data_IF_769129325303
#
_entry.id   IF_769129325303
#
_cell.length_a   1.000
_cell.length_b   1.000
_cell.length_c   1.000
_cell.angle_alpha   90.00
_cell.angle_beta   90.00
_cell.angle_gamma   90.00
#
_symmetry.space_group_name_H-M   'P 1'
#
loop_
_entity.id
_entity.type
_entity.pdbx_description
1 polymer ?
#
# COMPACT_ATOMS: atom_id res chain seq x y z
N UNK A 1 -18.86 35.81 34.25
CA UNK A 1 -17.86 35.69 32.61
C UNK A 1 -17.60 34.25 32.78
N UNK A 2 -18.07 34.04 31.45
CA UNK A 2 -17.92 33.74 30.09
C UNK A 2 -17.09 33.17 29.61
N UNK A 3 -16.28 32.11 29.40
CA UNK A 3 -17.68 31.33 28.58
C UNK A 3 -16.75 29.91 28.64
N UNK A 4 -16.82 28.69 29.09
CA UNK A 4 -16.93 27.56 28.97
C UNK A 4 -17.69 27.18 28.33
N UNK A 5 -18.16 26.61 27.27
CA UNK A 5 -19.06 26.45 26.47
C UNK A 5 -19.26 27.37 25.00
N UNK A 6 -18.14 26.69 24.30
CA UNK A 6 -18.53 27.05 22.64
C UNK A 6 -17.42 26.63 21.82
N UNK A 7 -17.19 25.57 21.23
CA UNK A 7 -16.83 24.74 20.56
C UNK A 7 -16.66 23.04 20.55
N UNK A 8 -17.89 22.83 21.04
CA UNK A 8 -18.60 21.05 20.61
C UNK A 8 -19.72 21.85 19.70
N UNK A 9 -19.84 22.29 18.50
CA UNK A 9 -21.12 22.39 17.97
C UNK A 9 -20.71 22.80 16.14
N UNK A 10 -19.73 22.61 15.55
CA UNK A 10 -19.61 22.97 14.04
C UNK A 10 -19.53 22.29 12.99
N UNK A 11 -19.21 20.85 13.02
CA UNK A 11 -18.93 19.99 12.20
C UNK A 11 -19.69 18.37 12.72
N UNK A 12 -21.31 18.60 13.11
CA UNK A 12 -22.14 17.45 12.81
C UNK A 12 -23.50 18.37 12.04
N UNK A 13 -23.01 17.98 10.48
CA UNK A 13 -24.27 17.91 9.69
C UNK A 13 -24.14 16.44 8.87
N UNK A 14 -25.07 15.49 8.65
CA UNK A 14 -25.31 14.45 7.86
C UNK A 14 -26.11 14.83 6.97
N UNK A 15 -26.29 14.93 5.31
CA UNK A 15 -27.02 13.96 4.66
C UNK A 15 -26.36 13.20 3.92
N UNK A 16 -26.82 12.63 2.93
CA UNK A 16 -26.44 12.19 1.75
C UNK A 16 -26.95 12.48 0.19
N UNK A 17 -26.89 13.10 -0.50
CA UNK A 17 -26.78 13.28 -1.91
C UNK A 17 -25.98 13.72 -3.01
N UNK A 18 -25.18 13.27 -3.76
CA UNK A 18 -26.39 12.43 -5.14
C UNK A 18 -24.70 11.87 -6.41
N UNK A 19 -25.45 10.80 -6.61
CA UNK A 19 -25.12 10.29 -7.29
C UNK A 19 -25.56 10.66 -8.11
N UNK A 20 -24.67 10.39 -9.28
CA UNK A 20 -25.34 10.08 -11.36
C UNK A 20 -24.71 11.76 -11.55
N UNK A 21 -23.94 11.38 -12.63
CA UNK A 21 -23.42 12.42 -14.21
C UNK A 21 -23.32 11.26 -15.00
N UNK A 22 -24.04 10.53 -15.84
CA UNK A 22 -23.81 9.58 -16.71
C UNK A 22 -23.59 10.16 -17.58
N UNK A 23 -22.51 9.48 -18.19
CA UNK A 23 -22.41 9.35 -19.99
C UNK A 23 -22.16 10.34 -20.69
N UNK A 24 -20.76 10.55 -21.27
CA UNK A 24 -20.25 10.31 -23.22
C UNK A 24 -19.06 10.06 -23.03
N UNK A 25 -17.81 9.17 -23.27
CA UNK A 25 -18.37 8.35 -24.71
C UNK A 25 -17.90 9.29 -26.15
N UNK A 26 -16.01 8.84 -26.28
CA UNK A 26 -15.45 9.30 -27.29
C UNK A 26 -14.56 10.45 -27.48
N UNK A 27 -13.00 10.55 -28.10
CA UNK A 27 -12.15 9.51 -28.67
C UNK A 27 -11.20 9.49 -28.59
N UNK A 28 -10.42 8.68 -28.05
CA UNK A 28 -9.24 7.93 -28.13
C UNK A 28 -7.82 9.29 -28.60
N UNK A 29 -7.19 9.37 -28.71
CA UNK A 29 -5.52 9.52 -28.77
C UNK A 29 -5.02 10.25 -28.52
N UNK A 30 -4.27 10.35 -27.18
CA UNK A 30 -3.09 10.37 -27.05
C UNK A 30 -2.18 9.80 -25.99
N UNK A 31 -1.02 9.07 -27.03
CA UNK A 31 0.08 7.97 -26.77
C UNK A 31 0.61 8.15 -25.08
N UNK A 32 0.15 7.86 -24.04
CA UNK A 32 0.54 7.60 -22.94
C UNK A 32 1.61 6.55 -23.46
N UNK A 33 2.46 6.72 -23.73
CA UNK A 33 3.69 5.25 -23.44
C UNK A 33 3.74 4.74 -21.98
N UNK A 34 3.27 3.79 -21.55
CA UNK A 34 3.27 3.89 -20.72
C UNK A 34 4.27 2.66 -20.41
N UNK A 35 5.48 3.14 -19.73
CA UNK A 35 6.96 2.24 -19.20
C UNK A 35 6.28 0.64 -19.11
N UNK A 36 6.39 0.00 -20.36
CA UNK A 36 6.32 -1.50 -20.53
C UNK A 36 6.42 -2.31 -19.50
N UNK A 37 6.19 -2.48 -18.29
CA UNK A 37 6.58 -3.90 -17.35
C UNK A 37 7.17 -4.79 -18.46
N UNK A 38 8.31 -4.96 -18.53
CA UNK A 38 8.73 -6.61 -18.90
C UNK A 38 7.92 -7.63 -18.46
N UNK A 39 6.93 -7.97 -18.54
CA UNK A 39 6.40 -9.24 -18.62
C UNK A 39 6.66 -10.27 -19.48
N UNK A 40 7.50 -10.37 -19.21
CA UNK A 40 8.16 -11.99 -19.64
C UNK A 40 6.56 -12.60 -19.41
N UNK A 41 6.13 -13.23 -21.00
CA UNK A 41 5.33 -14.57 -20.75
C UNK A 41 6.12 -16.01 -19.91
N UNK A 42 5.42 -16.24 -19.07
CA UNK A 42 6.10 -17.43 -18.96
C UNK A 42 6.23 -18.68 -19.65
N UNK A 43 7.67 -18.59 -20.06
CA UNK A 43 7.71 -19.54 -20.96
C UNK A 43 7.38 -21.37 -20.42
N UNK A 44 7.34 -21.64 -19.10
CA UNK A 44 6.46 -22.65 -18.38
C UNK A 44 5.72 -22.32 -17.19
N UNK A 45 3.94 -22.03 -17.79
CA UNK A 45 3.48 -22.18 -16.23
C UNK A 45 3.48 -23.48 -15.73
N UNK A 46 4.17 -23.94 -14.25
CA UNK A 46 3.54 -25.65 -14.00
C UNK A 46 2.45 -25.53 -13.22
N UNK A 47 1.40 -25.72 -14.18
CA UNK A 47 -0.12 -25.82 -13.34
C UNK A 47 0.09 -27.17 -12.83
N UNK A 48 0.89 -27.36 -11.63
CA UNK A 48 0.48 -28.22 -10.62
C UNK A 48 -1.20 -28.56 -10.45
N UNK A 49 -1.84 -29.33 -10.43
CA UNK A 49 -2.82 -29.60 -9.69
C UNK A 49 -3.11 -29.23 -8.22
N UNK A 50 -1.83 -29.61 -7.15
CA UNK A 50 -1.80 -29.23 -6.09
C UNK A 50 -1.23 -27.90 -6.42
N UNK A 51 -2.06 -26.68 -5.31
CA UNK A 51 -1.61 -25.77 -4.87
C UNK A 51 -0.27 -25.73 -4.09
N UNK A 52 0.91 -25.19 -3.92
CA UNK A 52 1.82 -25.53 -3.64
C UNK A 52 1.44 -25.43 -1.66
N UNK A 53 1.30 -26.41 -1.24
CA UNK A 53 0.82 -26.54 0.40
C UNK A 53 1.15 -25.73 0.81
N UNK A 54 1.09 -24.09 0.68
CA UNK A 54 0.98 -23.62 2.22
C UNK A 54 -0.19 -24.21 3.18
N UNK A 55 0.09 -25.24 3.98
CA UNK A 55 -0.73 -25.70 4.73
C UNK A 55 -1.13 -24.53 5.70
N UNK A 56 -2.19 -24.08 5.66
CA UNK A 56 -3.01 -23.68 6.22
C UNK A 56 -2.71 -24.46 8.28
N UNK A 57 -2.21 -23.40 9.09
CA UNK A 57 -1.73 -24.02 10.39
C UNK A 57 -3.53 -24.52 10.95
N UNK A 58 -3.28 -25.94 11.01
CA UNK A 58 -4.51 -26.24 11.69
C UNK A 58 -5.13 -25.77 12.82
N UNK A 59 -4.05 -24.97 13.60
CA UNK A 59 -4.21 -24.37 14.89
C UNK A 59 -4.16 -22.59 14.32
N UNK A 60 -5.08 -21.75 14.92
CA UNK A 60 -4.72 -20.24 14.79
C UNK A 60 -3.48 -20.46 15.85
N UNK A 61 -2.21 -20.05 15.19
CA UNK A 61 -0.94 -20.16 16.29
C UNK A 61 -0.36 -19.85 17.34
N UNK A 62 -1.35 -19.51 17.97
CA UNK A 62 -1.64 -19.58 19.85
C UNK A 62 -1.61 -20.65 20.34
N UNK A 63 -2.33 -21.88 20.09
CA UNK A 63 -2.52 -23.26 20.94
C UNK A 63 -1.63 -24.30 20.90
N UNK A 64 -0.29 -24.53 20.11
CA UNK A 64 0.73 -25.21 20.39
C UNK A 64 2.54 -24.57 20.71
N UNK A 65 2.58 -24.16 21.39
CA UNK A 65 3.75 -23.17 21.80
C UNK A 65 3.70 -21.31 21.67
N UNK A 66 2.94 -21.37 22.53
CA UNK A 66 3.87 -19.53 23.34
C UNK A 66 3.96 -18.86 22.78
N UNK A 67 3.92 -18.41 21.32
CA UNK A 67 3.82 -17.25 21.10
C UNK A 67 2.36 -16.44 20.92
N UNK A 68 2.43 -14.72 22.14
CA UNK A 68 1.67 -14.20 21.99
C UNK A 68 1.19 -13.78 20.82
N UNK A 69 0.06 -13.45 19.95
CA UNK A 69 -0.20 -12.92 18.59
C UNK A 69 -1.01 -11.30 19.00
N UNK A 70 0.17 -10.72 18.53
CA UNK A 70 -0.34 -9.30 18.42
C UNK A 70 -1.16 -8.55 16.95
N UNK A 71 -2.49 -8.00 17.32
CA UNK A 71 -2.94 -7.50 16.52
C UNK A 71 -2.76 -5.51 16.29
N UNK A 72 -2.52 -5.28 15.12
CA UNK A 72 -2.89 -3.79 14.74
C UNK A 72 -3.53 -3.69 13.38
N UNK A 73 -3.59 -2.61 14.24
CA UNK A 73 -4.73 -2.11 13.02
C UNK A 73 -4.06 -1.06 12.59
N UNK A 74 -3.90 -0.74 10.54
CA UNK A 74 -3.38 0.23 10.14
C UNK A 74 -4.52 0.50 8.87
N UNK A 75 -4.04 1.61 8.12
CA UNK A 75 -5.35 1.79 7.05
C UNK A 75 -4.50 1.46 5.53
N UNK A 76 -2.84 1.39 5.81
CA UNK A 76 -1.87 0.90 4.75
C UNK A 76 -0.58 0.33 5.72
N UNK A 77 -0.51 -0.99 4.91
CA UNK A 77 1.03 -1.80 5.69
C UNK A 77 1.30 -1.59 3.85
N UNK A 78 2.75 -1.22 4.19
CA UNK A 78 3.88 -1.45 3.45
C UNK A 78 5.14 -2.31 4.06
N UNK A 79 5.32 -3.37 3.13
CA UNK A 79 5.82 -4.45 3.16
C UNK A 79 7.26 -3.90 2.59
N UNK A 80 8.71 -4.04 3.13
CA UNK A 80 10.00 -3.56 2.78
C UNK A 80 10.05 -2.05 3.13
N UNK A 81 11.81 -1.74 3.50
CA UNK A 81 11.51 -0.39 3.73
C UNK A 81 13.08 0.14 2.92
N UNK A 82 13.06 -0.59 1.48
CA UNK A 82 13.91 0.25 0.45
C UNK A 82 13.21 1.47 0.25
N UNK A 83 14.03 1.84 -1.53
CA UNK A 83 13.58 3.01 -1.53
C UNK A 83 12.72 3.22 -2.30
N UNK A 84 11.92 2.35 -2.81
CA UNK A 84 10.14 2.78 -3.00
C UNK A 84 9.10 2.31 -1.93
N UNK A 85 9.66 1.09 -0.75
CA UNK A 85 9.12 1.31 0.27
C UNK A 85 8.73 2.67 1.54
N UNK A 86 9.99 3.10 1.40
CA UNK A 86 10.00 4.27 2.51
C UNK A 86 9.55 5.41 1.54
N UNK A 87 9.16 5.61 0.35
CA UNK A 87 8.74 6.74 -0.77
C UNK A 87 7.17 6.39 -0.35
N UNK A 88 6.86 5.16 -0.77
CA UNK A 88 4.91 4.78 -0.31
C UNK A 88 4.76 5.20 1.01
N UNK A 89 5.27 4.85 1.65
CA UNK A 89 5.49 4.83 3.41
C UNK A 89 4.86 6.50 3.49
N UNK A 90 5.94 6.84 3.23
CA UNK A 90 6.17 8.36 3.30
C UNK A 90 4.83 9.17 2.52
N UNK A 91 4.55 9.13 1.09
CA UNK A 91 3.31 9.77 0.78
C UNK A 91 1.89 8.80 1.78
N UNK A 92 2.21 7.94 1.61
CA UNK A 92 0.86 7.42 3.21
C UNK A 92 0.53 8.58 4.74
N UNK A 93 1.65 8.41 4.56
CA UNK A 93 1.66 9.60 6.14
C UNK A 93 1.58 10.77 5.35
N UNK A 94 1.85 11.02 4.65
CA UNK A 94 1.54 12.72 4.39
C UNK A 94 0.25 12.99 3.72
N UNK A 95 -0.38 11.85 3.48
CA UNK A 95 -2.00 11.70 3.10
C UNK A 95 -2.97 11.72 4.53
N UNK A 96 -2.30 11.75 5.38
CA UNK A 96 -2.73 11.59 6.88
C UNK A 96 -3.24 9.74 7.47
N UNK A 97 -3.06 9.17 6.53
CA UNK A 97 -3.24 7.42 6.83
C UNK A 97 -2.37 7.18 8.03
N UNK A 98 -3.06 6.30 8.33
CA UNK A 98 -2.27 5.53 9.82
C UNK A 98 -1.01 4.41 8.82
N UNK A 99 0.14 4.53 8.72
CA UNK A 99 1.22 3.81 7.75
C UNK A 99 1.89 2.30 8.90
N UNK A 100 1.81 1.35 8.39
CA UNK A 100 3.01 0.43 9.11
C UNK A 100 4.07 0.28 8.25
N UNK A 101 5.16 0.34 8.51
CA UNK A 101 6.20 -0.09 7.62
C UNK A 101 7.01 -1.12 7.91
N UNK A 102 6.83 -1.91 7.64
CA UNK A 102 7.54 -3.53 8.04
C UNK A 102 8.88 -3.91 6.95
N UNK A 103 10.06 -4.36 7.76
CA UNK A 103 10.83 -4.49 7.02
C UNK A 103 11.71 -5.62 7.86
N UNK A 104 12.21 -6.88 7.66
CA UNK A 104 13.21 -7.80 8.07
C UNK A 104 14.84 -6.71 8.49
N UNK A 105 15.10 -6.10 7.67
CA UNK A 105 15.89 -5.55 7.82
C UNK A 105 16.06 -3.75 7.90
N UNK A 106 16.93 -3.27 9.02
CA UNK A 106 17.55 -1.82 9.44
C UNK A 106 17.45 -1.35 7.68
N UNK A 107 16.47 -0.17 7.70
CA UNK A 107 15.71 0.98 5.95
C UNK A 107 17.20 1.47 5.80
N UNK A 108 18.53 1.62 6.42
CA UNK A 108 19.55 1.82 5.65
C UNK A 108 20.49 0.46 4.80
N UNK A 109 20.08 -0.87 5.45
CA UNK A 109 20.32 -1.99 5.36
C UNK A 109 19.91 -2.73 3.94
N UNK A 110 19.08 -1.95 3.35
CA UNK A 110 17.97 -1.90 2.28
C UNK A 110 19.06 -2.58 0.46
N UNK A 111 19.21 -3.55 -0.28
CA UNK A 111 19.40 -3.61 -0.87
C UNK A 111 19.64 -2.59 -2.19
N UNK A 112 18.83 -1.53 -1.90
CA UNK A 112 18.83 -0.06 -2.76
C UNK A 112 19.89 0.65 -2.49
N UNK A 113 20.35 0.13 -1.04
CA UNK A 113 21.85 1.40 -0.74
C UNK A 113 22.97 0.64 -1.34
N UNK A 114 22.81 -0.39 -1.94
CA UNK A 114 23.76 -0.78 -3.33
C UNK A 114 24.19 -0.19 -4.45
N UNK A 115 22.90 0.69 -5.06
CA UNK A 115 22.88 1.12 -6.02
C UNK A 115 24.31 2.10 -6.34
N UNK A 116 24.92 1.56 -7.48
CA UNK A 116 26.63 2.48 -7.67
C UNK A 116 26.10 3.79 -8.65
N UNK A 117 24.95 3.27 -9.63
CA UNK A 117 24.60 4.17 -10.91
C UNK A 117 24.16 5.57 -10.55
N UNK A 118 23.07 5.81 -11.20
CA UNK A 118 22.07 6.66 -11.01
C UNK A 118 20.50 6.95 -11.42
N UNK A 119 19.63 7.51 -11.00
CA UNK A 119 18.36 7.47 -11.83
C UNK A 119 18.42 8.17 -12.79
N UNK A 120 18.02 7.54 -13.69
CA UNK A 120 17.57 8.42 -15.32
C UNK A 120 16.22 9.32 -15.33
N UNK A 121 16.24 10.75 -15.78
CA UNK A 121 14.95 11.58 -15.62
C UNK A 121 15.58 12.19 -17.16
N UNK A 122 14.31 13.35 -17.22
CA UNK A 122 14.38 13.39 -19.07
C UNK A 122 13.75 15.40 -18.39
N UNK A 123 15.47 15.78 -18.58
CA UNK A 123 15.41 17.36 -17.31
C UNK A 123 15.27 18.14 -18.39
N UNK A 124 15.12 18.10 -19.67
CA UNK A 124 14.94 18.91 -20.78
C UNK A 124 16.36 18.79 -21.55
#
# INVERSE_FOLDING_TARGET
>A
MFAQRSFARALQRPLAAAFSSTAAAGSATRVAAAAAFSSSAPASRIISTQPLRAKEAPTPLGATGGCPIIDHYYDAIVVGAGGSGLRAAFGLAEAGLSTACITKLFPTRSHTVAAQGGINAALG
#
